data_IF_768418977710
#
_entry.id   IF_768418977710
#
_cell.length_a   1.000
_cell.length_b   1.000
_cell.length_c   1.000
_cell.angle_alpha   90.00
_cell.angle_beta   90.00
_cell.angle_gamma   90.00
#
_symmetry.space_group_name_H-M   'P 1'
#
loop_
_entity.id
_entity.type
_entity.pdbx_description
1 polymer ?
#
# COMPACT_ATOMS: atom_id res chain seq x y z
N UNK A 1 0.82 -17.52 10.75
CA UNK A 1 1.56 -17.88 9.47
C UNK A 1 1.51 -16.57 8.70
N UNK A 2 2.61 -15.86 7.90
CA UNK A 2 2.51 -14.11 7.31
C UNK A 2 3.74 -14.46 6.62
N UNK A 3 3.16 -13.47 5.30
CA UNK A 3 3.92 -13.62 3.86
C UNK A 3 5.15 -12.61 4.52
N UNK A 4 5.37 -12.29 5.81
CA UNK A 4 7.00 -11.65 5.84
C UNK A 4 7.64 -12.67 6.37
N UNK A 5 7.07 -13.79 7.39
CA UNK A 5 8.27 -14.82 7.78
C UNK A 5 7.37 -15.95 7.72
N UNK A 6 7.64 -16.15 6.22
CA UNK A 6 7.15 -17.91 6.04
C UNK A 6 8.54 -18.85 6.38
N UNK A 7 8.01 -19.76 6.96
CA UNK A 7 8.87 -20.72 7.45
C UNK A 7 9.48 -22.20 6.30
N UNK A 8 8.10 -22.42 5.28
CA UNK A 8 8.36 -23.18 4.12
C UNK A 8 7.14 -23.20 3.30
N UNK A 9 6.90 -23.56 1.79
CA UNK A 9 5.62 -23.49 1.24
C UNK A 9 6.16 -22.35 0.02
N UNK A 10 5.44 -22.74 -0.95
CA UNK A 10 5.08 -21.56 -1.80
C UNK A 10 4.61 -20.45 -2.12
N UNK A 11 5.13 -19.06 -2.23
CA UNK A 11 4.22 -17.91 -2.57
C UNK A 11 4.00 -17.88 -3.75
N UNK A 12 2.52 -17.84 -4.44
CA UNK A 12 2.36 -17.37 -6.12
C UNK A 12 2.04 -16.01 -5.86
N UNK A 13 2.96 -15.35 -6.30
CA UNK A 13 2.37 -13.96 -5.96
C UNK A 13 2.20 -13.47 -6.93
N UNK A 14 1.00 -12.86 -7.71
CA UNK A 14 -0.13 -12.27 -8.08
C UNK A 14 0.27 -10.73 -8.24
N UNK A 15 0.81 -9.88 -8.63
CA UNK A 15 1.55 -8.63 -8.39
C UNK A 15 -0.16 -7.94 -9.51
N UNK A 16 -1.39 -8.12 -9.36
CA UNK A 16 -2.02 -7.46 -10.43
C UNK A 16 -2.41 -6.10 -9.67
N UNK A 17 -2.40 -5.61 -10.87
CA UNK A 17 -3.40 -4.24 -10.33
C UNK A 17 -4.99 -3.83 -11.30
N UNK A 18 -6.08 -5.17 -9.96
CA UNK A 18 -6.87 -5.01 -10.29
C UNK A 18 -8.04 -3.98 -9.70
N UNK A 19 -7.15 -2.75 -10.13
CA UNK A 19 -8.01 -1.56 -9.15
C UNK A 19 -8.81 -0.82 -10.57
N UNK A 20 -9.39 0.58 -10.57
CA UNK A 20 -10.31 1.22 -11.26
C UNK A 20 -9.04 1.76 -12.38
N UNK A 21 -9.01 1.16 -13.55
CA UNK A 21 -8.33 1.32 -14.68
C UNK A 21 -8.08 2.89 -15.06
N UNK A 22 -9.09 3.45 -15.49
CA UNK A 22 -9.36 4.99 -15.52
C UNK A 22 -8.54 5.55 -14.69
N UNK A 23 -8.36 5.55 -13.39
CA UNK A 23 -7.94 6.13 -12.53
C UNK A 23 -6.29 5.57 -12.48
N UNK A 24 -5.76 4.17 -12.61
CA UNK A 24 -4.34 4.04 -13.11
C UNK A 24 -4.04 4.45 -13.97
N UNK A 25 -4.18 4.79 -15.36
CA UNK A 25 -3.65 5.24 -16.22
C UNK A 25 -3.38 6.33 -16.05
N UNK A 26 -3.66 7.51 -15.11
CA UNK A 26 -2.99 8.69 -14.72
C UNK A 26 -2.24 8.68 -13.96
N UNK A 27 -1.33 7.53 -13.62
CA UNK A 27 -0.05 7.27 -12.11
C UNK A 27 1.00 7.11 -13.59
N UNK A 28 1.73 7.80 -13.50
CA UNK A 28 2.99 7.62 -14.42
C UNK A 28 3.41 6.72 -13.84
N UNK A 29 3.99 5.61 -15.20
CA UNK A 29 4.74 4.23 -14.81
C UNK A 29 3.92 3.21 -13.59
N UNK A 30 2.45 3.14 -13.55
CA UNK A 30 1.58 2.40 -13.11
C UNK A 30 2.12 1.12 -13.37
N UNK A 31 1.97 0.57 -14.32
CA UNK A 31 2.53 -0.92 -14.50
C UNK A 31 3.87 -1.39 -13.59
N UNK A 32 4.94 -0.40 -13.57
CA UNK A 32 5.85 -0.92 -12.30
C UNK A 32 5.17 -0.80 -10.94
N UNK A 33 4.17 -0.53 -10.61
CA UNK A 33 4.08 -0.99 -9.35
C UNK A 33 3.65 -2.81 -9.46
N UNK A 34 3.90 -3.33 -10.30
CA UNK A 34 4.15 -4.94 -10.09
C UNK A 34 5.47 -5.35 -9.55
N UNK A 35 6.23 -4.22 -9.37
CA UNK A 35 7.44 -4.44 -8.84
C UNK A 35 7.20 -4.48 -7.37
N UNK A 36 6.54 -3.42 -6.83
CA UNK A 36 6.26 -3.57 -5.66
C UNK A 36 6.46 -4.81 -4.74
N UNK A 37 5.78 -5.93 -5.14
CA UNK A 37 5.94 -7.38 -4.40
C UNK A 37 7.38 -8.19 -4.40
N UNK A 38 8.21 -7.26 -5.63
CA UNK A 38 9.83 -7.84 -5.02
C UNK A 38 10.43 -8.02 -3.70
N UNK A 39 9.96 -7.61 -3.11
CA UNK A 39 10.20 -7.28 -1.50
C UNK A 39 9.90 -8.96 -0.69
N UNK A 40 9.02 -9.49 -1.48
CA UNK A 40 8.70 -11.12 -1.17
C UNK A 40 10.05 -11.83 -2.06
N UNK A 41 10.89 -11.64 -2.72
CA UNK A 41 12.15 -12.10 -3.21
C UNK A 41 12.64 -12.31 -2.02
N UNK A 42 12.85 -11.94 -0.94
CA UNK A 42 13.68 -11.59 0.28
C UNK A 42 13.25 -12.56 1.40
N UNK A 43 12.04 -13.71 1.19
CA UNK A 43 11.67 -14.42 2.29
C UNK A 43 11.99 -15.97 1.42
N UNK A 44 12.68 -15.62 0.69
CA UNK A 44 13.71 -17.19 -0.15
C UNK A 44 14.86 -17.11 0.72
N UNK A 45 15.42 -16.70 1.59
CA UNK A 45 16.24 -15.86 2.64
C UNK A 45 15.45 -18.01 4.09
N UNK A 46 14.71 -18.30 4.15
CA UNK A 46 14.21 -19.27 3.95
C UNK A 46 14.43 -20.32 3.20
N UNK A 47 15.57 -21.37 3.49
CA UNK A 47 15.26 -22.45 2.42
C UNK A 47 14.14 -23.60 2.57
N UNK A 48 13.08 -23.65 3.09
CA UNK A 48 12.02 -24.08 2.84
C UNK A 48 11.04 -23.44 1.66
N UNK A 49 11.21 -21.92 1.35
CA UNK A 49 10.59 -21.31 1.06
C UNK A 49 10.65 -21.53 -0.77
N UNK A 50 9.89 -21.34 -1.29
CA UNK A 50 9.92 -20.92 -2.74
C UNK A 50 8.93 -19.84 -3.69
N UNK A 51 9.21 -19.37 -4.72
CA UNK A 51 8.30 -18.34 -4.90
C UNK A 51 8.37 -18.20 -6.37
N UNK A 52 7.18 -17.96 -6.97
CA UNK A 52 6.51 -17.85 -8.15
C UNK A 52 6.04 -16.83 -8.43
N UNK A 53 7.38 -15.73 -9.02
CA UNK A 53 6.39 -14.27 -9.21
C UNK A 53 6.28 -14.07 -10.74
N UNK A 54 4.91 -13.58 -10.71
CA UNK A 54 4.11 -13.47 -12.07
C UNK A 54 3.99 -11.63 -12.54
N UNK A 55 4.62 -11.56 -13.45
CA UNK A 55 4.21 -10.07 -14.00
C UNK A 55 3.59 -10.06 -15.90
N UNK A 56 3.14 -8.69 -16.23
CA UNK A 56 2.97 -9.07 -17.15
C UNK A 56 3.99 -8.49 -18.22
N UNK A 57 5.60 -8.34 -18.12
CA UNK A 57 6.42 -8.40 -18.63
C UNK A 57 7.48 -8.82 -18.22
N UNK A 58 8.35 -9.10 -19.02
CA UNK A 58 9.28 -9.67 -18.08
C UNK A 58 10.49 -8.77 -17.10
N UNK A 59 10.80 -9.30 -16.25
CA UNK A 59 11.60 -8.49 -15.28
C UNK A 59 13.37 -8.52 -15.44
N UNK A 60 13.41 -7.19 -15.70
CA UNK A 60 15.27 -7.30 -15.68
C UNK A 60 15.90 -8.26 -15.06
N UNK A 61 16.49 -8.53 -15.26
CA UNK A 61 17.74 -9.88 -14.48
C UNK A 61 18.57 -8.82 -13.76
N UNK A 62 18.96 -7.68 -14.02
CA UNK A 62 19.58 -7.07 -12.84
C UNK A 62 19.02 -6.94 -11.36
N UNK A 63 17.76 -6.28 -11.54
CA UNK A 63 16.66 -6.32 -10.87
C UNK A 63 16.67 -7.72 -10.18
N UNK A 64 16.53 -8.90 -10.23
CA UNK A 64 16.25 -9.49 -9.72
C UNK A 64 17.40 -10.22 -9.22
N UNK A 65 18.92 -9.82 -9.61
CA UNK A 65 20.17 -10.43 -9.36
C UNK A 65 20.44 -9.30 -8.04
N UNK A 66 19.94 -8.11 -8.30
CA UNK A 66 19.68 -7.18 -7.11
C UNK A 66 19.06 -7.54 -5.63
N UNK A 67 17.88 -7.95 -5.68
CA UNK A 67 16.92 -8.48 -4.53
C UNK A 67 17.47 -9.64 -3.68
N UNK A 68 17.99 -10.89 -4.99
CA UNK A 68 18.62 -11.68 -4.43
C UNK A 68 20.05 -11.49 -3.92
N UNK A 69 20.83 -10.31 -4.15
CA UNK A 69 21.96 -9.91 -2.94
C UNK A 69 22.04 -9.90 -1.99
N UNK A 70 20.85 -9.83 -1.47
CA UNK A 70 20.50 -9.20 0.10
C UNK A 70 20.40 -10.75 0.87
N UNK A 71 20.37 -11.69 -0.05
CA UNK A 71 20.19 -13.38 0.64
C UNK A 71 21.69 -13.85 0.56
N UNK A 72 21.24 -14.69 1.64
CA UNK A 72 23.16 -15.64 2.22
C UNK A 72 23.24 -15.98 1.30
N UNK A 73 22.45 -17.16 0.16
CA UNK A 73 22.65 -17.80 -0.54
C UNK A 73 22.26 -17.50 -1.79
N UNK A 74 22.96 -16.44 -2.67
CA UNK A 74 21.88 -15.92 -3.93
C UNK A 74 21.57 -17.36 -5.37
N UNK A 75 22.33 -17.85 -5.07
CA UNK A 75 22.43 -18.99 -5.77
C UNK A 75 21.36 -20.24 -5.69
N UNK A 76 20.90 -20.13 -4.34
CA UNK A 76 19.82 -21.21 -4.18
C UNK A 76 18.47 -21.05 -4.37
N UNK A 77 18.50 -19.66 -3.60
CA UNK A 77 17.53 -18.73 -3.79
C UNK A 77 16.63 -18.26 -5.03
N UNK A 78 17.64 -18.29 -5.96
CA UNK A 78 17.76 -18.56 -7.67
C UNK A 78 16.85 -19.39 -8.30
N UNK A 79 17.51 -20.63 -7.80
CA UNK A 79 16.66 -21.94 -8.40
C UNK A 79 15.55 -22.74 -7.28
N UNK A 80 15.15 -21.79 -6.38
CA UNK A 80 13.80 -21.32 -5.82
C UNK A 80 12.82 -20.33 -6.03
N UNK A 81 13.37 -19.83 -7.11
CA UNK A 81 12.66 -18.74 -7.56
C UNK A 81 12.00 -19.22 -9.19
N UNK A 82 10.83 -19.05 -9.30
CA UNK A 82 10.60 -18.84 -10.86
C UNK A 82 9.71 -17.69 -11.16
N UNK A 83 10.14 -17.18 -12.42
CA UNK A 83 9.77 -16.08 -12.78
C UNK A 83 9.01 -16.94 -14.11
N UNK A 84 7.49 -15.89 -14.11
CA UNK A 84 6.45 -16.10 -15.12
C UNK A 84 6.33 -14.75 -15.73
N UNK A 85 6.75 -14.48 -16.87
CA UNK A 85 5.69 -13.56 -17.48
C UNK A 85 4.78 -13.60 -18.75
N UNK A 86 3.94 -12.48 -19.08
CA UNK A 86 2.85 -12.92 -20.28
C UNK A 86 3.22 -12.63 -21.55
N UNK A 87 4.19 -11.75 -21.08
CA UNK A 87 5.09 -10.80 -22.22
C UNK A 87 3.92 -10.01 -23.58
N UNK A 88 2.80 -9.40 -22.47
CA UNK A 88 1.66 -8.82 -23.10
C UNK A 88 1.66 -7.28 -22.83
N UNK A 89 1.58 -6.59 -23.67
CA UNK A 89 1.37 -4.86 -23.31
C UNK A 89 0.56 -4.68 -21.60
N UNK A 90 0.48 -3.77 -21.21
CA UNK A 90 -0.31 -3.40 -19.56
C UNK A 90 -1.41 -2.58 -20.10
N UNK A 91 -2.77 -3.60 -20.53
CA UNK A 91 -3.86 -3.49 -21.48
C UNK A 91 -5.10 -3.59 -19.97
N UNK A 92 -5.32 -4.01 -19.87
CA UNK A 92 -5.83 -5.08 -18.55
C UNK A 92 -4.93 -5.74 -17.28
N UNK A 93 -6.07 -5.80 -15.72
CA UNK A 93 -5.17 -6.26 -14.53
C UNK A 93 -4.77 -7.57 -15.47
N UNK A 94 -3.47 -7.90 -14.86
CA UNK A 94 -2.63 -9.34 -14.80
C UNK A 94 -3.54 -10.67 -14.93
N UNK A 95 -4.02 -10.62 -14.32
CA UNK A 95 -4.89 -11.89 -13.95
C UNK A 95 -5.98 -12.25 -14.54
N UNK A 96 -6.44 -11.19 -15.13
CA UNK A 96 -7.42 -11.25 -16.40
C UNK A 96 -6.90 -11.66 -17.54
N UNK A 97 -5.70 -11.20 -18.18
CA UNK A 97 -4.46 -12.01 -18.94
C UNK A 97 -4.44 -13.75 -19.00
N UNK A 98 -4.02 -13.36 -17.26
CA UNK A 98 -3.67 -15.36 -17.06
C UNK A 98 -5.10 -15.97 -17.37
N UNK A 99 -6.08 -15.11 -17.09
CA UNK A 99 -7.44 -16.78 -17.43
C UNK A 99 -7.45 -16.75 -18.14
N UNK A 100 -6.74 -16.11 -19.47
CA UNK A 100 -7.32 -16.26 -20.97
C UNK A 100 -6.38 -17.32 -21.55
N UNK A 101 -4.89 -17.84 -20.35
CA UNK A 101 -4.02 -18.32 -20.67
C UNK A 101 -3.94 -19.99 -20.39
N UNK A 102 -4.17 -20.86 -20.79
CA UNK A 102 -4.76 -22.15 -20.31
C UNK A 102 -3.13 -22.52 -20.58
N UNK A 103 -2.13 -22.44 -21.38
CA UNK A 103 -1.16 -22.76 -20.95
C UNK A 103 0.34 -22.18 -20.42
N UNK A 104 -0.75 -21.07 -19.60
CA UNK A 104 0.44 -20.46 -18.68
C UNK A 104 -0.47 -21.28 -17.21
N UNK A 105 -1.52 -21.04 -17.22
CA UNK A 105 -2.34 -21.79 -15.89
C UNK A 105 -1.58 -23.50 -15.85
N UNK A 106 -1.51 -24.31 -16.68
CA UNK A 106 -0.50 -25.52 -16.89
C UNK A 106 1.00 -25.51 -16.09
N UNK A 107 1.62 -24.31 -16.78
CA UNK A 107 2.54 -24.24 -16.64
C UNK A 107 2.60 -24.19 -14.79
N UNK A 108 1.36 -23.06 -14.49
CA UNK A 108 1.39 -22.48 -13.12
C UNK A 108 1.15 -23.84 -12.03
N UNK A 109 0.21 -24.66 -12.54
CA UNK A 109 -0.05 -25.73 -11.89
C UNK A 109 1.02 -26.94 -11.77
N UNK A 110 2.15 -27.22 -12.76
CA UNK A 110 2.84 -27.57 -12.79
C UNK A 110 4.36 -27.27 -11.96
N UNK A 111 4.16 -26.06 -11.55
CA UNK A 111 5.25 -25.38 -10.95
C UNK A 111 4.66 -25.24 -9.26
N UNK A 112 3.41 -25.29 -9.30
CA UNK A 112 3.12 -25.00 -7.40
C UNK A 112 3.28 -26.69 -6.83
N UNK A 113 3.50 -26.93 -5.73
CA UNK A 113 3.52 -27.66 -4.87
C UNK A 113 2.55 -28.00 -3.97
N UNK A 114 2.28 -29.04 -3.00
CA UNK A 114 1.14 -28.57 -2.45
C UNK A 114 0.83 -28.19 -1.16
N UNK A 115 1.36 -27.39 -0.69
CA UNK A 115 1.31 -26.45 0.23
C UNK A 115 1.85 -24.74 -0.38
N UNK A 116 0.98 -24.16 -1.12
CA UNK A 116 0.93 -23.19 -1.96
C UNK A 116 0.05 -21.97 -1.35
N UNK A 117 0.45 -20.61 -1.32
CA UNK A 117 -0.15 -19.78 -1.54
C UNK A 117 -0.72 -18.77 -2.00
N UNK A 118 -1.46 -18.10 -2.58
CA UNK A 118 -1.78 -16.81 -3.52
C UNK A 118 -1.36 -15.59 -2.66
N UNK A 119 -0.62 -15.07 -3.35
CA UNK A 119 -0.39 -13.25 -2.35
C UNK A 119 -0.78 -12.82 -3.67
N UNK A 120 -2.21 -12.19 -3.90
CA UNK A 120 -2.51 -11.15 -4.59
C UNK A 120 -2.13 -9.24 -3.96
N UNK A 121 -1.57 -8.78 -5.06
CA UNK A 121 -1.64 -7.31 -4.78
C UNK A 121 -2.87 -6.68 -3.86
N UNK A 122 -3.66 -7.14 -5.15
CA UNK A 122 -5.57 -6.30 -4.69
C UNK A 122 -6.35 -7.65 -4.91
N UNK A 123 -7.08 -8.19 -3.98
CA UNK A 123 -7.97 -9.13 -4.52
C UNK A 123 -9.58 -8.44 -5.37
N UNK A 124 -9.74 -9.10 -6.41
CA UNK A 124 -10.85 -9.14 -6.93
C UNK A 124 -11.61 -10.35 -7.11
N UNK A 125 -12.87 -10.30 -8.22
CA UNK A 125 -13.51 -11.72 -8.38
C UNK A 125 -12.51 -12.48 -9.43
N UNK A 126 -11.38 -11.82 -9.95
CA UNK A 126 -10.65 -12.66 -11.02
C UNK A 126 -9.65 -13.14 -10.33
N UNK A 127 -9.07 -12.36 -9.45
CA UNK A 127 -8.05 -12.90 -8.49
C UNK A 127 -8.59 -14.77 -7.57
N UNK A 128 -10.16 -14.83 -7.08
CA UNK A 128 -10.63 -15.59 -6.43
C UNK A 128 -10.65 -16.90 -7.82
N UNK A 129 -11.38 -16.26 -8.72
CA UNK A 129 -11.26 -17.37 -9.86
C UNK A 129 -10.37 -17.89 -10.24
N UNK A 130 -8.56 -17.72 -10.77
CA UNK A 130 -7.34 -17.64 -10.37
C UNK A 130 -7.49 -18.83 -9.29
N UNK A 131 -7.14 -18.28 -8.20
CA UNK A 131 -7.03 -19.17 -7.03
C UNK A 131 -7.74 -20.60 -7.02
N UNK A 132 -9.37 -20.17 -7.46
CA UNK A 132 -10.41 -22.12 -7.27
C UNK A 132 -9.34 -22.68 -8.83
N UNK A 133 -8.89 -21.75 -9.85
CA UNK A 133 -8.58 -22.53 -11.01
C UNK A 133 -6.98 -23.51 -11.11
N UNK A 134 -6.71 -22.76 -9.77
CA UNK A 134 -5.16 -23.76 -9.25
C UNK A 134 -5.33 -24.36 -7.86
N UNK A 135 -6.16 -24.46 -7.77
CA UNK A 135 -6.57 -24.90 -5.94
C UNK A 135 -5.46 -24.50 -5.08
N UNK A 136 -5.58 -23.27 -4.64
CA UNK A 136 -4.71 -23.00 -3.71
C UNK A 136 -5.03 -21.73 -3.11
N UNK A 137 -5.05 -21.52 -1.92
CA UNK A 137 -5.76 -20.38 -0.66
C UNK A 137 -5.49 -19.18 -1.22
N UNK A 138 -5.78 -18.16 -0.82
CA UNK A 138 -5.85 -16.47 -0.64
C UNK A 138 -4.87 -16.02 0.66
N UNK A 139 -3.85 -15.64 0.34
CA UNK A 139 -3.61 -14.78 1.29
C UNK A 139 -4.17 -13.26 0.83
N UNK A 140 -5.04 -13.17 1.67
CA UNK A 140 -5.94 -11.69 1.53
C UNK A 140 -7.60 -10.98 1.34
N UNK A 141 -7.89 -10.60 1.74
CA UNK A 141 -9.36 -10.22 2.14
C UNK A 141 -10.82 -10.56 1.33
N UNK A 142 -11.08 -11.27 1.77
CA UNK A 142 -12.15 -11.77 0.65
C UNK A 142 -13.08 -11.11 0.17
N UNK A 143 -13.26 -11.40 -0.92
CA UNK A 143 -14.55 -10.03 -2.17
C UNK A 143 -15.47 -9.94 -1.63
N UNK A 144 -16.35 -11.03 -0.84
CA UNK A 144 -17.65 -10.55 -0.19
C UNK A 144 -17.43 -9.60 1.31
N UNK A 145 -16.33 -9.90 1.62
CA UNK A 145 -15.78 -8.84 3.00
C UNK A 145 -15.01 -7.43 1.98
N UNK A 146 -15.51 -7.44 1.23
CA UNK A 146 -14.94 -5.67 0.34
C UNK A 146 -15.67 -5.01 0.76
N UNK A 147 -17.25 -4.48 1.43
CA UNK A 147 -17.56 -3.45 2.08
C UNK A 147 -17.14 -2.88 3.11
N UNK A 148 -16.34 -3.90 3.88
CA UNK A 148 -15.63 -3.20 5.05
C UNK A 148 -14.51 -2.29 4.61
N UNK A 149 -14.02 -2.64 3.26
CA UNK A 149 -13.31 -1.48 2.76
C UNK A 149 -13.44 -0.63 2.22
N UNK A 150 -14.81 0.10 1.79
CA UNK A 150 -15.57 0.93 1.69
C UNK A 150 -15.80 1.60 2.31
N UNK A 151 -16.13 3.31 2.20
CA UNK A 151 -16.11 4.63 2.85
C UNK A 151 -17.27 4.06 3.83
N UNK A 152 -17.89 3.59 3.45
CA UNK A 152 -19.62 2.88 4.60
C UNK A 152 -18.82 2.23 5.79
N UNK A 153 -18.55 1.24 4.94
CA UNK A 153 -17.47 -0.24 5.52
C UNK A 153 -17.27 0.57 6.96
N UNK A 154 -15.85 1.61 6.31
CA UNK A 154 -15.21 1.65 7.11
C UNK A 154 -15.76 2.39 8.43
N UNK A 155 -16.66 3.39 8.02
CA UNK A 155 -17.12 3.72 9.29
C UNK A 155 -17.93 2.85 10.16
N UNK A 156 -18.77 1.82 9.67
CA UNK A 156 -19.53 1.14 10.74
C UNK A 156 -18.45 -0.02 11.58
N UNK A 157 -17.33 -0.35 10.78
CA UNK A 157 -16.47 -0.85 11.43
C UNK A 157 -15.55 0.27 12.67
N UNK A 158 -15.48 1.46 12.37
CA UNK A 158 -15.06 2.04 13.20
C UNK A 158 -15.53 2.58 14.24
N UNK A 159 -16.86 2.73 13.93
CA UNK A 159 -17.99 3.01 15.16
C UNK A 159 -18.32 1.76 16.57
N UNK A 160 -18.21 0.94 15.47
CA UNK A 160 -18.72 -0.46 16.55
C UNK A 160 -16.82 -0.79 17.16
N UNK A 161 -16.03 -0.51 17.01
CA UNK A 161 -14.69 -0.25 17.57
C UNK A 161 -14.33 0.67 18.47
N UNK A 162 -15.26 1.74 18.52
CA UNK A 162 -15.01 2.49 19.22
C UNK A 162 -14.21 3.87 18.59
N UNK A 163 -13.68 3.90 17.91
CA UNK A 163 -12.93 4.55 17.06
C UNK A 163 -13.01 6.24 16.38
N UNK A 164 -12.79 7.29 17.43
CA UNK A 164 -13.48 8.56 17.01
C UNK A 164 -13.14 8.71 15.18
N UNK A 165 -13.95 8.99 15.07
CA UNK A 165 -13.99 9.76 13.02
C UNK A 165 -15.21 11.12 13.12
N UNK A 166 -14.93 11.66 11.79
CA UNK A 166 -15.48 12.59 11.90
C UNK A 166 -16.91 12.57 11.55
N UNK A 167 -17.52 13.31 11.88
CA UNK A 167 -19.22 13.77 11.74
C UNK A 167 -19.60 13.25 10.73
N UNK A 168 -20.44 12.49 10.38
CA UNK A 168 -20.93 12.14 9.19
C UNK A 168 -21.82 11.02 9.14
N UNK A 169 -22.51 10.99 7.74
CA UNK A 169 -23.61 10.03 7.30
C UNK A 169 -22.46 8.78 6.46
N UNK A 170 -22.98 7.61 6.44
CA UNK A 170 -22.71 6.39 5.52
C UNK A 170 -23.78 6.15 4.91
N UNK A 171 -23.60 5.19 3.79
CA UNK A 171 -24.32 4.08 2.77
C UNK A 171 -25.22 5.86 2.47
N UNK A 172 -24.73 6.93 1.94
CA UNK A 172 -26.22 7.52 1.21
C UNK A 172 -26.04 7.62 -0.62
N UNK A 173 -27.02 6.83 -1.14
CA UNK A 173 -27.34 6.81 -2.26
C UNK A 173 -28.64 7.67 -3.37
N UNK A 174 -28.91 8.47 -2.59
CA UNK A 174 -29.73 10.21 -2.97
C UNK A 174 -29.28 11.26 -3.02
N UNK A 175 -29.89 12.23 -3.56
CA UNK A 175 -29.80 13.48 -3.54
C UNK A 175 -30.88 13.76 -2.80
N UNK A 176 -31.41 13.64 -1.88
CA UNK A 176 -32.24 14.16 -0.77
C UNK A 176 -31.70 13.47 0.60
N UNK A 177 -30.91 12.25 0.68
CA UNK A 177 -29.99 11.92 1.67
C UNK A 177 -28.81 12.55 1.82
N UNK A 178 -28.29 13.10 0.32
CA UNK A 178 -27.17 13.78 0.43
C UNK A 178 -27.22 15.55 0.89
N UNK A 179 -28.22 15.89 0.95
CA UNK A 179 -28.64 17.22 1.01
C UNK A 179 -28.80 17.50 2.85
N UNK A 180 -30.17 16.48 2.99
CA UNK A 180 -30.49 16.08 4.43
C UNK A 180 -29.14 15.86 5.01
N UNK A 181 -28.04 15.02 4.59
CA UNK A 181 -26.77 15.01 5.46
C UNK A 181 -26.01 16.27 5.71
N UNK A 182 -25.96 16.71 4.60
CA UNK A 182 -24.89 17.92 4.37
C UNK A 182 -25.57 19.08 5.38
N UNK A 183 -26.90 19.56 4.97
CA UNK A 183 -27.45 20.47 6.26
C UNK A 183 -27.44 20.04 7.27
N UNK A 184 -27.27 18.88 8.28
CA UNK A 184 -27.43 18.50 9.08
C UNK A 184 -25.88 18.69 9.97
N UNK A 185 -25.07 18.62 9.16
CA UNK A 185 -23.76 18.86 9.98
C UNK A 185 -23.06 19.70 10.35
N UNK A 186 -22.34 20.53 11.37
CA UNK A 186 -21.67 21.67 11.32
C UNK A 186 -20.93 22.20 10.79
N UNK A 187 -20.68 23.18 10.91
CA UNK A 187 -19.71 23.60 10.09
C UNK A 187 -20.07 24.63 8.46
N UNK A 188 -19.49 25.49 7.70
CA UNK A 188 -19.44 26.14 6.03
C UNK A 188 -18.84 24.99 5.00
N UNK A 189 -18.55 23.91 5.56
CA UNK A 189 -18.12 23.10 4.68
C UNK A 189 -18.10 21.26 4.97
N UNK A 190 -18.48 20.68 4.16
CA UNK A 190 -18.54 19.30 4.54
C UNK A 190 -17.64 18.45 2.81
N UNK A 191 -17.71 17.47 3.24
CA UNK A 191 -16.45 16.43 2.36
C UNK A 191 -17.54 15.07 1.58
N UNK A 192 -17.96 14.96 0.48
CA UNK A 192 -18.65 14.00 0.14
C UNK A 192 -17.73 12.74 -0.38
N UNK A 193 -17.55 11.57 0.06
CA UNK A 193 -16.76 10.42 -0.74
C UNK A 193 -17.27 9.70 -1.08
N UNK A 194 -16.95 8.95 -2.65
CA UNK A 194 -17.64 8.04 -3.02
C UNK A 194 -17.13 6.77 -2.50
N UNK A 195 -17.87 5.61 -1.83
CA UNK A 195 -17.83 4.20 -1.16
C UNK A 195 -16.27 3.20 -1.83
N UNK A 196 -16.06 3.68 -2.87
CA UNK A 196 -15.09 2.86 -4.07
C UNK A 196 -14.32 3.63 -4.39
N UNK A 197 -13.99 4.92 -3.73
CA UNK A 197 -13.18 6.04 -4.52
C UNK A 197 -11.59 5.67 -4.12
N UNK A 198 -10.81 5.99 -5.08
CA UNK A 198 -9.31 6.02 -4.51
C UNK A 198 -8.34 6.98 -4.91
N UNK A 199 -6.94 6.85 -4.13
CA UNK A 199 -6.31 8.25 -4.43
C UNK A 199 -7.10 9.76 -3.82
N UNK A 200 -8.33 9.73 -3.28
CA UNK A 200 -9.15 10.53 -3.33
C UNK A 200 -9.46 11.30 -4.35
N UNK A 201 -9.84 10.81 -5.48
CA UNK A 201 -10.45 11.08 -7.11
C UNK A 201 -11.70 10.91 -6.55
N UNK A 202 -12.26 10.12 -5.61
CA UNK A 202 -14.00 9.91 -5.16
C UNK A 202 -14.37 11.06 -4.74
N UNK A 203 -13.66 12.43 -3.85
CA UNK A 203 -14.19 13.50 -2.99
C UNK A 203 -14.28 14.25 -3.74
N UNK A 204 -15.51 14.93 -3.00
CA UNK A 204 -16.34 16.35 -3.34
C UNK A 204 -16.13 17.11 -2.32
N UNK A 205 -15.36 18.34 -1.93
CA UNK A 205 -15.54 19.57 -1.08
C UNK A 205 -17.14 20.12 -1.15
N UNK A 206 -17.63 20.28 -0.51
CA UNK A 206 -19.24 21.29 -0.92
C UNK A 206 -19.19 21.97 0.38
N UNK A 207 -19.36 23.16 -0.51
CA UNK A 207 -19.84 24.48 0.37
C UNK A 207 -21.14 24.36 0.57
N UNK A 208 -21.65 24.37 2.08
CA UNK A 208 -23.27 24.49 2.34
C UNK A 208 -23.77 26.19 2.02
N UNK A 209 -23.18 27.26 2.23
CA UNK A 209 -23.60 28.13 1.43
C UNK A 209 -23.81 28.34 0.27
N UNK A 210 -23.27 28.12 -0.81
CA UNK A 210 -23.30 28.24 -2.08
C UNK A 210 -22.77 26.57 -3.03
N UNK A 211 -23.61 26.19 -3.03
CA UNK A 211 -23.06 24.29 -4.04
C UNK A 211 -22.30 24.97 -5.26
N UNK A 212 -22.26 26.34 -5.64
CA UNK A 212 -21.44 26.35 -7.06
C UNK A 212 -19.82 26.24 -6.96
N UNK A 213 -19.50 26.34 -5.86
CA UNK A 213 -18.38 26.29 -5.13
C UNK A 213 -17.61 24.77 -4.95
N UNK A 214 -18.86 23.87 -5.49
CA UNK A 214 -18.21 22.52 -5.06
C UNK A 214 -16.97 22.25 -5.92
N UNK A 215 -15.70 21.76 -5.51
CA UNK A 215 -14.53 21.36 -5.45
C UNK A 215 -14.41 19.50 -5.72
N UNK A 216 -14.67 18.99 -6.34
CA UNK A 216 -14.31 17.79 -6.82
C UNK A 216 -12.89 17.68 -7.12
N UNK A 217 -12.07 16.40 -6.94
CA UNK A 217 -10.96 15.91 -6.90
C UNK A 217 -10.57 15.33 -8.09
N UNK A 218 -11.87 14.96 -8.69
CA UNK A 218 -11.88 14.50 -10.54
C UNK A 218 -11.73 15.41 -11.52
N UNK A 219 -10.79 15.60 -12.22
CA UNK A 219 -11.25 16.63 -13.08
C UNK A 219 -12.35 16.31 -14.11
N UNK A 220 -12.71 17.57 -14.85
CA UNK A 220 -14.14 17.40 -15.25
C UNK A 220 -15.45 16.65 -15.04
N UNK A 221 -15.20 16.47 -13.18
CA UNK A 221 -16.59 15.80 -12.87
C UNK A 221 -17.41 17.14 -12.43
N UNK A 222 -18.62 16.98 -12.33
CA UNK A 222 -19.47 17.84 -12.38
C UNK A 222 -20.48 17.21 -11.34
N UNK A 223 -21.36 18.11 -10.32
CA UNK A 223 -22.50 17.49 -9.80
C UNK A 223 -23.27 16.71 -10.05
N UNK A 224 -23.73 16.19 -11.78
CA UNK A 224 -24.51 15.40 -12.24
C UNK A 224 -23.93 14.08 -12.33
N UNK A 225 -22.81 13.89 -12.80
CA UNK A 225 -22.01 13.42 -12.96
C UNK A 225 -21.43 12.35 -11.43
N UNK A 226 -21.06 13.11 -10.27
CA UNK A 226 -21.01 12.47 -9.29
C UNK A 226 -22.29 12.16 -8.71
N UNK A 227 -23.37 12.86 -8.75
CA UNK A 227 -24.50 12.12 -8.07
C UNK A 227 -25.08 10.80 -8.75
N UNK A 228 -24.96 11.01 -9.93
CA UNK A 228 -24.95 9.21 -11.36
C UNK A 228 -24.35 8.34 -10.25
N UNK A 229 -22.90 8.86 -9.89
CA UNK A 229 -21.82 7.45 -9.17
C UNK A 229 -22.62 7.20 -7.64
N UNK A 230 -22.81 8.27 -6.59
CA UNK A 230 -23.59 8.04 -5.74
C UNK A 230 -24.69 7.40 -5.23
N UNK A 231 -25.55 7.28 -6.87
CA UNK A 231 -26.33 6.64 -7.11
C UNK A 231 -26.30 5.02 -7.23
N UNK A 232 -24.94 4.35 -7.47
CA UNK A 232 -24.85 3.43 -8.15
C UNK A 232 -23.63 3.12 -7.22
N UNK A 233 -22.68 3.46 -6.40
CA UNK A 233 -22.14 3.24 -5.45
C UNK A 233 -21.84 3.64 -4.08
N UNK A 234 -22.84 4.43 -3.54
CA UNK A 234 -23.09 4.58 -2.51
C UNK A 234 -22.20 5.90 -1.94
N UNK A 235 -22.07 6.77 -0.97
CA UNK A 235 -21.34 7.74 -0.53
C UNK A 235 -21.54 7.72 1.25
N UNK A 236 -20.13 8.36 1.23
CA UNK A 236 -20.19 8.99 2.81
C UNK A 236 -20.50 9.91 2.79
N UNK A 237 -20.46 11.24 3.39
CA UNK A 237 -20.66 12.64 3.77
C UNK A 237 -20.70 12.68 5.18
N UNK A 238 -19.34 14.03 5.57
CA UNK A 238 -18.59 14.21 6.54
C UNK A 238 -18.26 15.32 6.30
N UNK A 239 -17.84 15.89 8.04
CA UNK A 239 -17.90 17.37 8.53
C UNK A 239 -16.22 17.45 8.10
N UNK A 240 -16.21 18.61 7.64
CA UNK A 240 -14.91 19.22 6.86
C UNK A 240 -14.13 19.30 7.88
N UNK A 241 -13.02 18.73 8.02
CA UNK A 241 -12.18 18.98 9.28
C UNK A 241 -11.48 20.40 9.30
N UNK A 242 -11.70 21.45 9.25
CA UNK A 242 -11.06 22.87 9.98
C UNK A 242 -9.88 23.14 11.47
N UNK A 243 -10.12 22.17 11.71
CA UNK A 243 -8.77 22.12 12.64
C UNK A 243 -7.48 21.93 12.06
N UNK A 244 -6.99 23.12 12.60
CA UNK A 244 -4.89 22.69 11.93
C UNK A 244 -4.55 23.09 13.52
N UNK A 245 -3.31 22.59 13.61
CA UNK A 245 -2.66 21.63 12.16
C UNK A 245 -3.33 19.72 12.10
N UNK A 246 -3.36 19.92 10.84
CA UNK A 246 -3.35 18.37 10.98
C UNK A 246 -2.72 17.58 9.76
N UNK A 247 -2.80 16.07 10.84
CA UNK A 247 -1.14 15.06 10.24
C UNK A 247 -2.32 13.82 9.81
N UNK A 248 -1.30 13.30 8.63
CA UNK A 248 -2.05 12.19 7.99
C UNK A 248 -1.50 10.83 8.51
N UNK A 249 -1.70 10.42 9.73
CA UNK A 249 -0.85 8.86 10.07
C UNK A 249 -1.61 7.90 9.32
N UNK A 250 -1.38 6.56 9.09
CA UNK A 250 -1.62 5.50 8.63
C UNK A 250 -0.80 4.42 9.83
N UNK A 251 -1.71 3.34 9.73
CA UNK A 251 -1.64 1.70 10.65
C UNK A 251 -1.69 1.04 9.58
N UNK A 252 -0.38 -0.13 9.31
CA UNK A 252 -0.61 -1.05 8.66
C UNK A 252 -0.67 -2.60 9.31
N UNK A 253 -2.02 -3.46 9.58
CA UNK A 253 -2.30 -4.24 10.34
C UNK A 253 -2.51 -5.59 9.77
N UNK A 254 -2.34 -6.16 10.00
CA UNK A 254 -2.27 -7.86 9.53
C UNK A 254 -3.30 -9.03 10.49
N UNK A 255 -3.98 -9.81 9.43
CA UNK A 255 -4.93 -10.76 10.45
C UNK A 255 -3.99 -11.99 9.84
N UNK A 256 -3.92 -12.87 10.57
CA UNK A 256 -3.30 -14.48 10.31
C UNK A 256 -4.63 -15.10 9.46
N UNK A 257 -4.62 -16.39 8.90
CA UNK A 257 -5.53 -17.33 8.65
C UNK A 257 -6.17 -17.77 9.91
N UNK A 258 -5.63 -18.01 10.88
CA UNK A 258 -5.93 -18.26 12.04
C UNK A 258 -6.61 -17.21 13.14
N UNK A 259 -7.21 -15.80 12.98
CA UNK A 259 -8.06 -14.84 13.31
C UNK A 259 -7.28 -14.28 14.20
N UNK A 260 -5.49 -14.10 14.31
CA UNK A 260 -4.86 -13.42 15.26
C UNK A 260 -4.77 -11.87 14.11
N UNK A 261 -5.05 -10.87 14.86
CA UNK A 261 -4.87 -9.30 14.64
C UNK A 261 -3.68 -9.05 14.90
N UNK A 262 -2.64 -8.49 14.36
CA UNK A 262 -1.87 -7.54 14.67
C UNK A 262 -1.34 -6.34 14.16
N UNK A 263 -1.02 -5.44 14.52
CA UNK A 263 -0.33 -3.71 14.31
C UNK A 263 0.99 -4.24 13.79
N UNK A 264 1.26 -3.71 12.63
CA UNK A 264 3.00 -3.83 12.10
C UNK A 264 3.43 -2.65 11.98
N UNK A 265 2.57 -1.49 11.88
CA UNK A 265 3.38 -0.37 11.76
C UNK A 265 2.60 1.09 11.75
N UNK A 266 3.25 2.13 12.39
CA UNK A 266 2.51 3.25 11.96
C UNK A 266 2.84 3.87 11.61
N UNK A 267 2.27 4.96 10.30
CA UNK A 267 3.13 5.72 9.43
C UNK A 267 2.54 7.38 9.51
N UNK A 268 3.11 8.19 9.22
CA UNK A 268 3.56 9.58 8.65
C UNK A 268 3.56 9.77 7.22
N UNK A 269 1.89 10.11 6.42
CA UNK A 269 2.02 9.87 5.11
C UNK A 269 2.72 11.17 4.20
N UNK A 270 3.43 10.90 3.34
CA UNK A 270 4.17 12.01 3.00
C UNK A 270 3.31 12.36 1.85
N UNK A 271 2.20 13.65 1.82
CA UNK A 271 1.08 14.16 0.85
C UNK A 271 1.28 15.18 -0.71
N UNK A 272 1.46 15.38 -1.31
CA UNK A 272 2.10 16.25 -2.22
C UNK A 272 0.82 16.32 -3.15
N UNK A 273 0.84 17.09 -4.27
CA UNK A 273 0.89 17.94 -5.35
C UNK A 273 -0.70 18.64 -5.16
N UNK A 274 -1.34 19.34 -6.09
CA UNK A 274 -1.92 20.56 -5.87
C UNK A 274 -2.51 20.93 -4.73
N UNK A 275 -3.15 19.90 -3.69
CA UNK A 275 -4.36 20.13 -2.84
C UNK A 275 -3.90 18.93 -1.50
N UNK A 276 -2.57 18.82 -1.72
CA UNK A 276 -1.66 17.73 -0.98
C UNK A 276 -2.61 16.70 -0.44
N UNK A 277 -2.78 15.85 -1.21
CA UNK A 277 -3.60 15.01 -1.21
C UNK A 277 -3.30 13.70 -2.30
N UNK A 278 -2.45 13.88 -3.10
CA UNK A 278 -1.33 12.69 -3.66
C UNK A 278 -0.27 11.91 -2.71
N UNK A 279 -0.06 10.79 -2.42
CA UNK A 279 1.16 10.15 -1.63
C UNK A 279 1.57 9.84 -2.35
N UNK A 280 2.93 10.77 -2.06
CA UNK A 280 4.11 10.89 -2.05
C UNK A 280 5.25 9.63 -1.64
N UNK A 281 5.20 9.02 -0.30
CA UNK A 281 5.60 8.10 0.24
C UNK A 281 5.08 8.23 1.93
N UNK A 282 5.92 7.58 2.75
CA UNK A 282 5.93 7.43 4.17
C UNK A 282 6.74 8.06 5.05
N UNK A 283 7.01 8.29 6.52
CA UNK A 283 8.01 7.87 7.12
C UNK A 283 7.63 7.20 8.62
N UNK A 284 8.38 6.42 8.62
CA UNK A 284 8.33 5.23 9.78
C UNK A 284 8.95 5.64 11.22
N UNK A 285 8.73 5.44 12.47
CA UNK A 285 7.50 5.54 12.66
C UNK A 285 6.41 6.76 12.49
N UNK A 286 5.26 6.70 13.08
CA UNK A 286 4.51 8.17 13.08
C UNK A 286 5.01 8.59 14.25
N UNK A 287 4.37 9.91 14.13
CA UNK A 287 5.02 10.84 15.28
C UNK A 287 4.67 10.46 16.51
N UNK A 288 5.84 10.65 17.91
CA UNK A 288 5.86 10.29 18.70
C UNK A 288 4.28 10.57 19.83
N UNK A 289 3.76 11.99 19.15
CA UNK A 289 2.80 12.56 20.02
C UNK A 289 1.22 12.11 19.74
N UNK A 290 1.56 11.07 18.57
CA UNK A 290 0.06 10.48 18.39
C UNK A 290 -0.17 8.73 17.48
N UNK A 291 1.58 8.59 17.35
CA UNK A 291 2.25 7.09 17.00
C UNK A 291 1.14 6.44 18.04
N UNK A 292 0.72 6.17 19.50
CA UNK A 292 -0.19 5.07 20.18
C UNK A 292 -1.43 5.14 20.12
N UNK A 293 -1.93 6.52 20.04
CA UNK A 293 -3.33 6.24 19.96
C UNK A 293 -3.83 6.04 18.58
N UNK A 294 -2.68 6.12 16.88
CA UNK A 294 -3.22 5.88 16.04
C UNK A 294 -3.29 4.02 16.28
N UNK A 295 -1.86 3.69 16.73
CA UNK A 295 -1.81 2.12 17.12
C UNK A 295 -2.79 1.73 17.76
N UNK A 296 -3.52 2.13 19.06
CA UNK A 296 -4.53 1.59 19.57
C UNK A 296 -5.60 1.37 18.73
N UNK A 297 -5.90 2.65 18.15
CA UNK A 297 -7.53 2.67 17.01
C UNK A 297 -7.42 1.36 16.39
N UNK A 298 -5.79 1.18 15.50
CA UNK A 298 -6.15 0.04 14.30
C UNK A 298 -5.89 -1.11 14.99
N UNK A 299 -5.89 -1.12 16.80
CA UNK A 299 -5.61 -2.56 16.96
C UNK A 299 -7.50 -3.10 17.34
N UNK A 300 -8.07 -1.86 17.28
CA UNK A 300 -9.09 -1.96 17.96
C UNK A 300 -10.33 -2.40 16.88
N UNK A 301 -9.94 -1.63 15.31
CA UNK A 301 -10.36 -2.23 14.13
C UNK A 301 -9.76 -3.31 13.56
N UNK A 302 -8.86 -3.63 13.93
CA UNK A 302 -8.25 -5.36 13.18
C UNK A 302 -8.94 -6.01 14.20
N UNK A 303 -9.03 -5.98 15.64
CA UNK A 303 -10.22 -7.10 16.09
C UNK A 303 -11.51 -6.85 15.37
N UNK A 304 -12.21 -5.80 15.79
CA UNK A 304 -13.37 -6.37 14.31
C UNK A 304 -13.25 -6.97 13.57
N UNK A 305 -12.23 -6.64 12.50
CA UNK A 305 -12.53 -7.04 11.23
C UNK A 305 -11.95 -8.63 11.32
N UNK A 306 -11.16 -8.75 12.30
CA UNK A 306 -11.03 -10.56 12.36
C UNK A 306 -12.10 -11.24 13.05
N UNK A 307 -12.90 -10.49 13.44
CA UNK A 307 -14.40 -11.17 14.42
C UNK A 307 -14.86 -11.43 12.78
N UNK A 308 -14.88 -10.96 11.79
CA UNK A 308 -15.98 -10.78 10.29
C UNK A 308 -15.27 -11.72 9.88
N UNK A 309 -13.81 -12.53 9.60
CA UNK A 309 -13.07 -13.45 9.15
C UNK A 309 -11.68 -12.40 8.36
N UNK A 310 -11.40 -11.45 8.16
CA UNK A 310 -10.69 -10.92 7.24
C UNK A 310 -9.32 -11.35 7.68
N UNK A 311 -8.71 -11.83 6.27
CA UNK A 311 -7.51 -12.53 6.10
C UNK A 311 -6.29 -11.62 5.62
N UNK A 312 -5.25 -11.38 5.66
CA UNK A 312 -4.18 -10.79 5.03
C UNK A 312 -3.83 -9.30 5.49
N UNK A 313 -3.43 -8.13 5.14
CA UNK A 313 -2.92 -7.03 5.21
C UNK A 313 -3.76 -5.92 4.42
N UNK A 314 -3.86 -4.96 5.50
CA UNK A 314 -4.51 -3.85 5.39
C UNK A 314 -3.70 -2.58 6.00
N UNK A 315 -4.34 -1.49 5.16
CA UNK A 315 -3.80 -0.31 5.85
C UNK A 315 -5.31 0.53 6.13
N UNK A 316 -5.10 1.65 7.43
CA UNK A 316 -5.90 2.10 8.17
C UNK A 316 -5.43 3.74 8.17
N UNK A 317 -6.11 4.41 7.18
CA UNK A 317 -5.84 5.77 7.43
C UNK A 317 -6.98 6.89 8.27
N UNK A 318 -5.48 7.64 8.86
CA UNK A 318 -6.51 8.59 10.03
C UNK A 318 -5.93 10.44 9.94
N UNK A 319 -6.41 10.92 10.88
CA UNK A 319 -6.54 12.25 10.95
C UNK A 319 -5.98 12.12 12.07
N UNK A 320 -4.84 13.13 12.46
CA UNK A 320 -4.08 13.19 14.02
C UNK A 320 -4.54 14.48 14.50
N UNK A 321 -5.43 15.04 14.76
CA UNK A 321 -5.24 16.63 15.63
C UNK A 321 -5.28 16.47 16.76
N UNK A 322 -4.63 17.78 17.44
CA UNK A 322 -4.55 18.12 19.00
C UNK A 322 -6.15 18.11 19.94
N UNK A 323 -6.15 17.20 20.48
CA UNK A 323 -7.15 17.24 21.69
C UNK A 323 -6.54 18.20 23.20
N UNK A 324 -8.11 18.42 24.07
CA UNK A 324 -7.63 18.71 25.24
C UNK A 324 -6.45 17.72 26.09
N UNK A 325 -6.60 16.22 25.87
CA UNK A 325 -5.94 15.69 26.27
C UNK A 325 -4.44 14.92 25.96
N UNK A 326 -4.10 15.39 24.64
CA UNK A 326 -3.01 15.38 24.11
C UNK A 326 -3.51 15.50 21.90
N UNK A 327 -3.78 14.53 21.82
CA UNK A 327 -3.82 13.88 20.46
C UNK A 327 -5.19 13.32 19.78
N UNK A 328 -6.22 13.12 19.38
CA UNK A 328 -6.93 12.12 18.52
C UNK A 328 -6.63 11.79 17.43
N UNK A 329 -6.98 10.13 17.22
CA UNK A 329 -6.58 9.73 16.05
C UNK A 329 -8.33 9.64 15.34
N UNK A 330 -8.62 10.11 14.33
CA UNK A 330 -9.68 9.76 13.69
C UNK A 330 -9.77 9.07 12.78
N UNK A 331 -10.46 8.11 12.60
CA UNK A 331 -9.98 7.14 11.47
C UNK A 331 -10.63 8.26 10.39
N UNK A 332 -10.14 7.75 8.87
CA UNK A 332 -10.52 8.56 7.65
C UNK A 332 -10.79 6.99 6.69
N UNK A 333 -10.28 6.00 6.71
CA UNK A 333 -10.92 5.32 5.50
C UNK A 333 -9.85 4.07 5.74
N UNK A 334 -10.35 2.63 5.98
CA UNK A 334 -9.83 1.75 5.73
C UNK A 334 -9.54 0.97 4.12
N UNK A 335 -8.21 0.65 3.84
CA UNK A 335 -8.13 -0.07 2.66
C UNK A 335 -7.58 -1.36 2.95
N UNK A 336 -8.68 -2.73 2.58
CA UNK A 336 -8.53 -3.74 2.30
C UNK A 336 -7.80 -4.72 1.58
N UNK A 337 -6.61 -4.17 1.44
CA UNK A 337 -5.23 -4.57 0.58
C UNK A 337 -4.09 -4.03 0.73
N UNK A 338 -2.70 -4.54 0.08
CA UNK A 338 -1.94 -4.07 0.08
C UNK A 338 -1.61 -3.16 -0.25
N UNK A 339 -1.04 -2.38 0.09
CA UNK A 339 -0.49 -0.80 -0.12
C UNK A 339 0.48 0.12 0.12
N UNK A 340 0.59 1.16 -0.56
CA UNK A 340 2.08 1.92 -0.33
C UNK A 340 3.12 2.09 0.81
N UNK A 341 2.17 1.98 1.97
CA UNK A 341 3.28 1.18 3.15
C UNK A 341 3.59 0.29 3.49
N UNK A 342 3.09 -1.09 2.46
CA UNK A 342 3.32 -2.64 2.89
C UNK A 342 4.57 -2.66 2.26
N UNK A 343 5.15 -2.51 1.30
CA UNK A 343 6.10 -2.39 0.61
C UNK A 343 7.18 -2.01 1.61
N UNK A 344 7.61 -0.23 1.57
CA UNK A 344 8.22 -0.09 2.53
C UNK A 344 8.19 -1.07 4.05
N UNK A 345 7.37 -1.24 4.35
CA UNK A 345 7.40 -2.06 5.89
C UNK A 345 8.19 -3.58 5.28
N UNK A 346 7.88 -4.33 4.13
CA UNK A 346 8.49 -5.12 3.57
C UNK A 346 9.81 -5.70 3.52
N UNK A 347 9.92 -4.06 2.83
CA UNK A 347 11.95 -4.42 2.79
C UNK A 347 12.17 -4.06 3.73
N UNK A 348 11.85 -3.20 4.38
CA UNK A 348 12.35 -2.70 6.12
C UNK A 348 12.86 -4.13 7.19
N UNK A 349 11.83 -4.65 7.19
CA UNK A 349 11.92 -5.99 7.91
C UNK A 349 12.38 -6.86 7.04
N UNK A 350 12.48 -7.22 6.33
CA UNK A 350 13.33 -8.71 5.54
C UNK A 350 15.08 -8.42 4.92
N UNK A 351 15.09 -6.78 5.00
CA UNK A 351 16.47 -6.93 4.71
C UNK A 351 17.13 -6.40 6.12
N UNK A 352 16.44 -6.14 7.43
CA UNK A 352 17.59 -6.19 8.53
C UNK A 352 17.02 -7.19 9.66
N UNK A 353 15.89 -7.91 9.40
CA UNK A 353 15.38 -8.74 10.25
C UNK A 353 14.50 -8.12 11.72
N UNK A 354 14.03 -7.10 11.35
CA UNK A 354 13.57 -6.56 12.39
C UNK A 354 12.58 -7.11 12.97
N UNK A 355 12.30 -6.69 14.10
CA UNK A 355 10.40 -7.35 13.91
C UNK A 355 9.81 -5.62 14.98
N UNK A 356 8.54 -5.82 14.69
CA UNK A 356 7.64 -4.51 15.45
C UNK A 356 7.47 -4.98 16.60
N UNK A 357 7.87 -4.02 17.58
CA UNK A 357 7.66 -4.20 19.22
C UNK A 357 6.96 -3.12 19.32
N UNK A 358 4.97 -3.76 19.97
CA UNK A 358 4.28 -3.13 20.13
C UNK A 358 4.04 -2.26 21.42
N UNK A 359 5.06 -2.49 22.82
CA UNK A 359 5.17 -1.44 23.74
C UNK A 359 5.88 -0.13 22.95
N UNK A 360 6.83 0.08 22.20
CA UNK A 360 7.16 1.14 21.74
C UNK A 360 6.67 1.38 20.50
N UNK A 361 5.91 0.90 20.02
CA UNK A 361 5.61 1.34 18.04
C UNK A 361 6.75 1.32 17.36
N UNK A 362 7.62 0.78 17.76
CA UNK A 362 9.13 0.83 16.72
C UNK A 362 9.44 -0.90 16.41
N UNK A 363 10.34 -0.70 15.27
CA UNK A 363 10.77 -2.02 14.48
C UNK A 363 12.28 -2.02 15.59
N UNK A 364 12.55 -3.38 15.71
CA UNK A 364 13.77 -3.60 16.77
C UNK A 364 15.01 -4.66 15.60
N UNK A 365 15.87 -4.27 15.17
CA UNK A 365 16.76 -4.94 14.63
C UNK A 365 17.47 -5.66 16.41
N UNK A 366 17.57 -6.69 16.86
CA UNK A 366 18.40 -6.79 18.33
C UNK A 366 17.60 -5.70 19.08
N UNK A 367 18.32 -4.72 19.81
CA UNK A 367 18.26 -3.83 20.77
C UNK A 367 17.90 -2.32 20.01
N UNK A 368 18.53 -2.34 18.38
CA UNK A 368 18.94 -1.55 17.46
C UNK A 368 17.40 -0.51 17.13
N UNK A 369 16.76 0.09 17.45
CA UNK A 369 15.41 0.60 16.70
C UNK A 369 16.20 1.07 15.12
N UNK A 370 14.94 0.93 14.35
CA UNK A 370 14.94 0.59 12.48
C UNK A 370 14.18 2.08 12.80
N UNK A 371 14.43 2.55 11.92
CA UNK A 371 13.80 3.83 10.93
C UNK A 371 13.43 3.75 9.21
N UNK A 372 12.60 4.02 8.65
CA UNK A 372 12.85 4.76 6.97
C UNK A 372 11.84 5.58 6.88
N UNK A 373 12.50 6.22 5.94
CA UNK A 373 11.57 7.26 5.19
C UNK A 373 11.67 6.28 3.39
N UNK A 374 10.26 6.34 2.65
CA UNK A 374 10.24 5.74 1.64
C UNK A 374 9.30 6.84 0.43
N UNK A 375 9.51 6.12 -0.90
CA UNK A 375 9.19 7.22 -1.83
C UNK A 375 9.04 6.20 -2.92
N UNK A 376 7.78 5.94 -3.86
CA UNK A 376 7.74 6.05 -4.66
C UNK A 376 7.80 6.64 -6.11
N UNK A 377 8.15 8.18 -5.90
CA UNK A 377 8.54 9.06 -6.71
C UNK A 377 9.92 9.92 -6.88
N UNK A 378 10.78 9.44 -6.66
CA UNK A 378 12.24 10.15 -7.48
C UNK A 378 12.12 9.50 -8.93
N UNK A 379 11.67 10.43 -9.65
CA UNK A 379 11.79 10.82 -11.27
C UNK A 379 12.45 12.14 -11.49
N UNK A 380 13.59 11.95 -12.31
CA UNK A 380 14.15 13.11 -12.69
C UNK A 380 14.51 12.50 -14.50
N UNK A 381 14.86 13.38 -15.19
CA UNK A 381 14.88 13.67 -16.84
C UNK A 381 16.21 12.92 -17.02
N UNK A 382 17.03 13.07 -16.17
CA UNK A 382 18.53 12.46 -16.60
C UNK A 382 18.75 10.92 -16.00
N UNK A 383 17.43 10.27 -15.51
CA UNK A 383 16.92 8.70 -15.10
C UNK A 383 16.86 8.25 -16.30
N UNK A 384 15.98 8.62 -17.25
CA UNK A 384 15.47 8.37 -18.22
C UNK A 384 16.50 7.42 -19.13
N UNK A 385 15.78 6.47 -19.74
CA UNK A 385 17.00 6.13 -20.35
C UNK A 385 18.52 5.04 -19.39
N UNK A 386 18.49 4.89 -18.35
CA UNK A 386 19.25 4.51 -17.78
C UNK A 386 18.76 2.89 -17.33
N UNK A 387 20.02 2.03 -17.96
CA UNK A 387 19.19 0.30 -16.97
C UNK A 387 19.39 0.55 -15.82
N UNK A 388 18.48 -0.54 -15.03
CA UNK A 388 18.49 -1.02 -13.58
C UNK A 388 20.13 -0.91 -12.83
N UNK A 389 20.94 -2.04 -14.04
CA UNK A 389 21.86 -2.37 -12.90
C UNK A 389 23.10 -1.21 -13.37
N UNK A 390 22.60 0.07 -14.24
CA UNK A 390 23.67 0.94 -13.89
C UNK A 390 23.34 2.16 -12.89
N UNK A 391 21.87 2.14 -12.62
CA UNK A 391 21.52 2.93 -11.48
C UNK A 391 22.15 2.06 -9.90
N UNK A 392 21.60 0.86 -9.68
CA UNK A 392 22.49 -0.34 -8.65
C UNK A 392 24.09 0.48 -8.48
N UNK A 393 24.93 -0.40 -9.65
CA UNK A 393 26.70 0.32 -9.44
C UNK A 393 26.51 1.63 -9.41
N UNK A 394 25.51 2.58 -9.98
CA UNK A 394 26.04 4.18 -9.07
C UNK A 394 25.71 4.47 -7.88
N UNK A 395 24.68 3.64 -7.11
CA UNK A 395 24.16 4.00 -6.06
C UNK A 395 25.55 3.51 -4.61
N UNK A 396 26.11 1.91 -5.19
CA UNK A 396 26.80 1.56 -4.69
C UNK A 396 28.38 2.14 -4.56
N UNK A 397 28.52 2.90 -5.97
CA UNK A 397 29.69 3.83 -6.20
C UNK A 397 29.56 5.42 -5.19
N UNK A 398 28.19 5.88 -4.93
CA UNK A 398 27.96 6.93 -4.46
C UNK A 398 28.24 6.90 -2.57
N UNK A 399 27.86 5.46 -2.20
CA UNK A 399 27.86 4.91 -0.95
C UNK A 399 26.22 4.92 -0.37
N UNK A 400 25.21 5.10 -1.36
CA UNK A 400 24.06 5.19 -0.99
C UNK A 400 23.01 4.07 -1.02
N UNK A 401 24.26 2.90 -1.21
CA UNK A 401 23.37 1.50 -1.09
C UNK A 401 22.42 1.25 0.20
N UNK A 402 22.06 -0.10 0.32
CA UNK A 402 21.92 -0.62 1.85
C UNK A 402 23.22 -1.44 2.19
N UNK A 403 23.46 -1.20 3.02
CA UNK A 403 24.72 -1.81 3.76
C UNK A 403 24.12 -2.87 4.95
N UNK A 404 24.38 -4.05 4.66
CA UNK A 404 24.50 -5.73 5.18
C UNK A 404 24.83 -5.90 6.40
N UNK A 405 25.81 -4.75 7.10
CA UNK A 405 26.64 -5.22 8.44
C UNK A 405 26.01 -3.95 9.41
N UNK A 406 25.89 -2.64 9.18
CA UNK A 406 24.81 -1.84 9.78
C UNK A 406 23.57 -2.12 9.43
N UNK A 407 22.74 -2.72 8.96
CA UNK A 407 21.63 -2.92 8.43
C UNK A 407 20.40 -1.84 8.43
N UNK A 408 21.47 -0.77 7.15
CA UNK A 408 20.82 0.66 7.06
C UNK A 408 21.23 0.85 5.70
N UNK A 409 20.31 1.97 4.89
CA UNK A 409 20.19 2.78 3.41
C UNK A 409 18.99 2.20 2.73
N UNK A 410 19.82 2.45 1.47
CA UNK A 410 18.48 2.70 0.18
C UNK A 410 18.26 0.97 0.02
N UNK A 411 16.81 0.57 0.03
CA UNK A 411 16.19 -0.81 -1.26
C UNK A 411 15.27 -0.15 -2.28
N UNK A 412 15.50 -0.20 -3.00
CA UNK A 412 14.94 0.28 -4.50
C UNK A 412 14.25 -0.27 -5.22
N UNK A 413 12.77 0.19 -5.40
CA UNK A 413 11.73 -0.77 -6.11
C UNK A 413 11.68 0.55 -7.47
N UNK A 414 10.62 -0.73 -8.14
CA UNK A 414 10.24 0.16 -9.14
C UNK A 414 11.31 0.57 -10.70
N UNK A 415 12.49 0.05 -10.32
CA UNK A 415 13.71 -0.17 -11.28
C UNK A 415 13.20 -0.50 -12.82
N UNK A 416 12.29 -1.23 -13.11
CA UNK A 416 11.74 -1.16 -14.19
C UNK A 416 11.18 -0.03 -15.05
N UNK A 417 10.82 1.14 -14.20
CA UNK A 417 10.79 2.38 -14.95
C UNK A 417 11.36 3.58 -15.25
N UNK A 418 12.63 2.81 -14.54
CA UNK A 418 14.19 3.38 -15.05
C UNK A 418 14.17 4.10 -16.73
N UNK A 419 14.16 2.63 -17.63
CA UNK A 419 14.50 3.06 -18.81
C UNK A 419 12.99 4.37 -19.84
N UNK A 420 11.79 3.92 -19.86
CA UNK A 420 10.84 4.64 -19.91
C UNK A 420 10.54 5.38 -19.70
N UNK A 421 10.59 5.65 -18.33
CA UNK A 421 9.61 7.03 -17.50
C UNK A 421 10.81 8.10 -16.39
N UNK A 422 12.39 7.24 -16.14
CA UNK A 422 13.32 8.32 -15.48
C UNK A 422 12.79 8.17 -14.24
N UNK A 423 11.95 6.95 -13.47
CA UNK A 423 11.25 6.94 -12.53
C UNK A 423 11.92 5.55 -11.22
N UNK A 424 12.03 5.68 -10.16
CA UNK A 424 12.13 5.00 -9.43
C UNK A 424 11.51 5.03 -7.87
N UNK A 425 11.40 4.16 -7.12
CA UNK A 425 11.37 3.61 -5.49
C UNK A 425 12.46 3.73 -4.45
N UNK A 426 12.04 4.31 -3.62
CA UNK A 426 13.06 3.45 -2.42
C UNK A 426 12.49 3.67 -1.36
N UNK A 427 12.84 2.89 -0.18
CA UNK A 427 13.26 2.71 1.67
C UNK A 427 14.26 2.60 1.90
N UNK A 428 14.69 4.46 2.46
CA UNK A 428 15.90 4.45 2.63
C UNK A 428 15.72 4.29 4.88
N UNK A 429 16.68 2.93 5.07
CA UNK A 429 16.57 2.62 6.34
C UNK A 429 17.68 3.15 7.21
N UNK A 430 17.49 3.72 8.44
CA UNK A 430 18.82 4.45 9.28
C UNK A 430 18.00 3.92 10.85
N UNK A 431 18.90 3.76 11.68
CA UNK A 431 19.33 3.34 13.60
C UNK A 431 18.21 4.92 13.94
N UNK A 432 18.01 6.10 13.08
CA UNK A 432 17.30 6.94 13.95
C UNK A 432 16.41 7.55 12.61
N UNK A 433 15.54 8.41 13.42
CA UNK A 433 14.71 9.48 12.04
C UNK A 433 15.68 10.01 11.16
N UNK A 434 16.35 10.76 11.62
CA UNK A 434 17.60 11.68 11.54
C UNK A 434 18.57 11.20 10.22
N UNK A 435 19.03 9.86 10.88
CA UNK A 435 19.80 9.39 9.67
C UNK A 435 19.25 8.52 8.49
N UNK A 436 17.75 8.13 8.91
CA UNK A 436 17.17 7.85 7.69
C UNK A 436 16.70 9.18 6.63
N UNK A 437 16.19 10.26 7.43
CA UNK A 437 15.74 11.30 6.42
C UNK A 437 17.35 12.31 6.06
N UNK A 438 17.54 12.40 6.18
CA UNK A 438 19.20 12.85 5.77
C UNK A 438 19.72 12.11 4.26
N UNK A 439 19.79 10.44 4.63
CA UNK A 439 20.59 9.60 3.65
C UNK A 439 18.95 9.83 2.59
N UNK A 440 17.46 9.79 3.08
CA UNK A 440 16.85 9.46 1.87
C UNK A 440 17.01 11.40 0.94
N UNK A 441 17.06 12.11 1.67
CA UNK A 441 17.36 13.93 1.10
C UNK A 441 18.54 13.48 0.32
N UNK A 442 19.62 12.91 0.57
CA UNK A 442 21.08 12.84 -0.26
C UNK A 442 21.13 11.76 -1.58
N UNK A 443 20.20 10.72 -1.28
CA UNK A 443 19.70 10.00 -2.08
C UNK A 443 18.71 10.86 -3.40
N UNK A 444 17.87 11.67 -2.90
CA UNK A 444 17.14 12.17 -3.73
C UNK A 444 17.72 13.36 -4.53
N UNK A 445 18.75 13.85 -4.00
CA UNK A 445 19.90 14.96 -4.40
C UNK A 445 20.75 14.47 -5.47
N UNK A 446 21.03 13.12 -4.65
CA UNK A 446 22.79 12.51 -5.72
C UNK A 446 21.49 11.55 -7.25
N UNK A 447 20.47 11.43 -7.35
CA UNK A 447 19.72 10.71 -8.42
C UNK A 447 18.47 11.75 -9.22
N UNK A 448 18.01 12.19 -8.48
CA UNK A 448 17.01 13.25 -9.22
C UNK A 448 17.84 15.04 -9.79
N UNK A 449 18.47 15.33 -8.42
CA UNK A 449 18.96 16.54 -8.88
C UNK A 449 20.24 16.89 -9.71
N UNK A 450 20.68 15.38 -10.07
CA UNK A 450 22.41 15.42 -10.33
C UNK A 450 22.15 15.61 -12.15
#
# INVERSE_FOLDING_TARGET
MSIFEPSEGTLVVVPSLSLPQDELRRITAARSYEERLLFLLLTLRAPGVKVIYLSSAPIDPDIIDYYLGFLPDPDDAARRLRLISLDEPWSQPLTRTLLRRPDVLDRLRSAIDSDAWLVPFVLSETEEELAALLNVPIYGPATSLAYYGSKSGAREVGHEAGVPMARGFGDVHSIIAIDEAIDSLPGERVIVKLNDGYSGLGNAIVSKADRSMTRFSAAGETWTSFTTKIRDRGAVVEEFIEHRPLYYPSALARITPGGHAAVLATHDQVLGGPNNDVYQGCTFPAAPEYRHEVGESAERIAGILAERGVVGLFGMDFFALKADAGYAALLCEINLRIGGTTHPYGAAVLTTGARYDAATGLLMAGNQPKFYTATDNCSAPCLRGRAPGEVMRTAGRLGIGFDADRRTGNVFHLLGALPEYGKLGFTTIGDSREEADELHALTRRLLCDA
#
